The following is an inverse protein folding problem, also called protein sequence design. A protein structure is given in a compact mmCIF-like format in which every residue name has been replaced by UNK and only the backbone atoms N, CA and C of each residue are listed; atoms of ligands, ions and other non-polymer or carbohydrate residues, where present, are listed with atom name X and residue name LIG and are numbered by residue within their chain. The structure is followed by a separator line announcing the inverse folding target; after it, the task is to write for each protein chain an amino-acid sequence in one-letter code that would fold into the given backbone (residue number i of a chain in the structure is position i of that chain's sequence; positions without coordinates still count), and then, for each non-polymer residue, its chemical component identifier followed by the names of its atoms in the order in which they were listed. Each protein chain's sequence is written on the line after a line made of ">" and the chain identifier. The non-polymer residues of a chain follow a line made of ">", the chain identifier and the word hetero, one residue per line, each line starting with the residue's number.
data_IF_038892237747
#
_entry.id   IF_038892237747
#
_cell.length_a   1.000
_cell.length_b   1.000
_cell.length_c   1.000
_cell.angle_alpha   90.00
_cell.angle_beta   90.00
_cell.angle_gamma   90.00
#
_symmetry.space_group_name_H-M   'P 1'
#
loop_
_entity.id
_entity.type
_entity.pdbx_description
1 polymer ?
#
# COMPACT_ATOMS: atom_id res chain seq x y z
N UNK A 1 22.12 16.38 11.09
CA UNK A 1 20.97 16.09 10.10
C UNK A 1 20.08 14.70 10.98
N UNK A 2 18.80 14.85 11.62
CA UNK A 2 18.38 13.95 12.11
C UNK A 2 18.02 13.28 11.07
N UNK A 3 18.30 11.51 11.10
CA UNK A 3 18.35 10.26 10.46
C UNK A 3 16.74 10.66 9.40
N UNK A 4 16.87 10.50 8.69
CA UNK A 4 15.28 10.89 7.53
C UNK A 4 14.40 9.73 7.88
N UNK A 5 13.86 9.85 8.41
CA UNK A 5 13.07 8.43 8.66
C UNK A 5 12.10 8.12 7.43
N UNK A 6 12.46 7.02 6.70
CA UNK A 6 11.62 6.36 6.01
C UNK A 6 11.01 5.19 6.48
N UNK A 7 9.76 5.45 5.28
CA UNK A 7 8.82 4.60 5.78
C UNK A 7 8.62 3.51 4.54
N UNK A 8 8.56 2.16 4.93
CA UNK A 8 7.58 1.44 3.74
C UNK A 8 6.45 1.13 4.31
N UNK A 9 5.54 1.07 3.42
CA UNK A 9 4.01 0.90 3.52
C UNK A 9 3.80 -0.15 2.36
N UNK A 10 3.27 -1.17 2.96
CA UNK A 10 2.72 -2.83 1.81
C UNK A 10 1.23 -2.01 2.04
N UNK A 11 0.59 -2.33 0.90
CA UNK A 11 -0.55 -1.88 0.73
C UNK A 11 -1.45 -3.00 0.40
N UNK A 12 -2.66 -4.22 0.92
CA UNK A 12 -3.49 -5.15 0.29
C UNK A 12 -2.30 -6.19 0.79
N UNK A 13 -2.31 -7.61 0.43
CA UNK A 13 -1.64 -8.95 0.57
C UNK A 13 -0.58 -8.71 -0.06
N UNK A 14 -0.34 -8.61 -1.59
CA UNK A 14 0.59 -8.66 -2.00
C UNK A 14 1.73 -8.03 -1.71
N UNK A 15 1.28 -6.03 -1.70
CA UNK A 15 2.01 -5.18 -1.08
C UNK A 15 2.37 -5.51 0.30
N UNK A 16 1.64 -5.91 0.97
CA UNK A 16 1.94 -6.44 2.62
C UNK A 16 3.43 -7.26 2.72
N UNK A 17 3.42 -8.68 2.09
CA UNK A 17 4.14 -9.67 1.79
C UNK A 17 5.81 -8.91 0.70
N UNK A 18 5.35 -7.87 0.08
CA UNK A 18 6.70 -7.28 -0.47
C UNK A 18 7.01 -6.20 0.58
N UNK A 19 6.86 -5.55 1.15
CA UNK A 19 6.94 -4.77 2.24
C UNK A 19 7.75 -5.40 3.40
N UNK A 20 6.95 -6.66 3.49
CA UNK A 20 7.47 -7.20 4.71
C UNK A 20 8.88 -7.40 4.64
N UNK A 21 8.90 -8.62 3.22
CA UNK A 21 9.96 -8.75 2.80
C UNK A 21 11.67 -7.96 2.14
N UNK A 22 11.29 -6.92 1.86
CA UNK A 22 11.99 -5.56 1.93
C UNK A 22 12.88 -5.27 2.88
N UNK A 23 11.43 -4.64 4.46
CA UNK A 23 11.84 -4.24 5.32
C UNK A 23 12.68 -5.30 6.32
N UNK A 24 12.51 -6.98 6.39
CA UNK A 24 13.36 -7.73 6.95
C UNK A 24 14.85 -7.75 6.21
N UNK A 25 14.93 -6.81 5.09
CA UNK A 25 16.99 -6.29 4.74
C UNK A 25 17.21 -5.25 4.90
N UNK A 26 16.08 -4.87 5.36
CA UNK A 26 16.71 -3.17 6.23
C UNK A 26 16.59 -2.70 7.48
N UNK A 27 16.11 -3.79 8.37
CA UNK A 27 15.44 -3.25 9.63
C UNK A 27 16.64 -2.29 10.57
N UNK A 28 15.77 -1.34 10.86
CA UNK A 28 16.63 -0.46 11.47
C UNK A 28 16.85 1.13 11.06
N UNK A 29 16.61 0.93 9.29
CA UNK A 29 17.24 1.73 8.59
C UNK A 29 15.51 2.55 8.47
N UNK A 30 14.43 1.40 8.49
CA UNK A 30 13.01 2.04 7.89
C UNK A 30 11.52 1.55 8.82
N UNK A 31 10.68 2.44 9.40
CA UNK A 31 9.61 1.68 9.26
C UNK A 31 8.67 1.06 8.48
N UNK A 32 7.82 -0.13 9.52
CA UNK A 32 6.44 -1.07 8.78
C UNK A 32 5.46 0.08 8.93
N UNK A 33 4.87 0.34 7.70
CA UNK A 33 3.25 0.25 8.01
C UNK A 33 2.63 -1.30 7.25
N UNK A 34 1.76 -1.45 7.29
CA UNK A 34 0.90 -2.62 6.77
C UNK A 34 -0.44 -2.44 6.29
N UNK A 35 -1.29 -2.24 5.11
CA UNK A 35 -2.53 -2.10 5.69
C UNK A 35 -3.00 -2.91 4.78
N UNK A 36 -4.62 -3.66 5.35
CA UNK A 36 -5.04 -4.83 4.57
C UNK A 36 -6.05 -4.91 5.25
N UNK A 37 -7.22 -5.30 4.67
CA UNK A 37 -8.72 -5.96 5.25
C UNK A 37 -8.37 -7.49 5.51
N UNK A 38 -8.15 -7.85 5.22
CA UNK A 38 -7.35 -9.59 6.08
C UNK A 38 -5.84 -9.13 6.77
N UNK A 39 -6.82 -10.17 7.81
CA UNK A 39 -5.88 -9.83 9.18
C UNK A 39 -4.79 -10.98 9.08
N UNK A 40 -4.97 -11.70 7.92
CA UNK A 40 -3.95 -12.94 7.92
C UNK A 40 -2.58 -12.48 7.13
N UNK A 41 -2.93 -10.90 6.95
CA UNK A 41 -1.23 -10.06 6.42
C UNK A 41 -0.82 -9.49 7.23
N UNK A 42 -1.00 -9.89 8.16
CA UNK A 42 -0.05 -8.82 9.59
C UNK A 42 0.74 -10.00 10.07
N UNK A 43 1.00 -11.17 10.11
CA UNK A 43 1.35 -12.65 11.05
C UNK A 43 2.99 -12.52 10.84
N UNK A 44 3.28 -11.96 10.33
CA UNK A 44 4.77 -12.05 9.94
C UNK A 44 5.59 -11.04 10.65
N UNK A 45 5.68 -9.82 11.35
CA UNK A 45 6.46 -9.09 11.87
C UNK A 45 5.42 -8.06 13.25
N UNK A 46 7.17 -8.53 13.75
CA UNK A 46 6.66 -8.09 15.44
C UNK A 46 6.76 -6.76 15.56
N UNK A 47 7.78 -5.80 14.82
CA UNK A 47 7.66 -4.25 14.57
C UNK A 47 7.11 -3.61 13.51
N UNK A 48 6.24 -4.05 13.12
CA UNK A 48 4.62 -3.64 12.17
C UNK A 48 3.85 -2.51 12.64
N UNK A 49 3.77 -1.21 11.98
CA UNK A 49 2.33 -0.71 12.25
C UNK A 49 1.59 -1.32 11.58
N UNK A 50 0.15 -1.65 12.12
CA UNK A 50 -0.74 -2.23 11.43
C UNK A 50 -1.92 -1.48 10.90
N UNK A 51 -2.13 -1.64 10.37
CA UNK A 51 -3.74 -0.70 9.57
C UNK A 51 -4.87 -1.71 9.10
N UNK A 52 -5.63 -2.17 10.17
CA UNK A 52 -6.88 -2.94 9.81
C UNK A 52 -8.12 -2.16 9.42
N UNK A 53 -8.33 -2.94 8.36
CA UNK A 53 -9.40 -1.42 7.18
C UNK A 53 -11.15 -2.83 8.09
N UNK A 54 -11.00 -3.98 8.24
CA UNK A 54 -11.89 -4.29 8.47
C UNK A 54 -12.02 -4.89 9.72
N UNK A 55 -11.72 -4.03 10.86
CA UNK A 55 -11.47 -4.21 12.22
C UNK A 55 -12.95 -4.48 13.06
N UNK A 56 -14.34 -3.15 12.59
CA UNK A 56 -15.25 -3.49 13.35
C UNK A 56 -15.92 -3.99 11.97
N UNK A 57 -15.69 -5.06 10.90
CA UNK A 57 -16.64 -5.80 10.03
C UNK A 57 -16.88 -7.11 10.17
N UNK A 58 -17.45 -7.95 9.70
CA UNK A 58 -17.64 -9.47 9.48
C UNK A 58 -16.15 -10.10 8.98
N UNK A 59 -15.28 -9.39 8.71
CA UNK A 59 -13.76 -9.96 7.84
C UNK A 59 -13.96 -10.34 7.31
N UNK A 60 -14.82 -9.92 6.09
CA UNK A 60 -15.28 -9.89 4.60
C UNK A 60 -14.44 -9.31 3.85
N UNK A 61 -13.08 -8.73 4.25
CA UNK A 61 -12.16 -8.04 3.53
C UNK A 61 -12.98 -6.58 2.87
N UNK A 62 -12.54 -6.23 1.99
CA UNK A 62 -13.37 -5.36 0.99
C UNK A 62 -14.29 -5.78 -0.39
N UNK A 63 -14.33 -6.90 -0.49
CA UNK A 63 -14.53 -7.15 -2.01
C UNK A 63 -14.68 -6.72 -3.35
N UNK A 64 -13.48 -6.70 -3.52
CA UNK A 64 -12.52 -6.02 -4.97
C UNK A 64 -13.16 -4.56 -5.17
N UNK A 65 -13.92 -3.99 -4.09
CA UNK A 65 -14.60 -2.31 -4.32
C UNK A 65 -13.39 -1.57 -3.83
N UNK A 66 -13.48 -0.96 -4.35
CA UNK A 66 -11.75 0.23 -3.96
C UNK A 66 -12.20 1.11 -3.23
N UNK A 67 -13.59 1.84 -3.49
CA UNK A 67 -14.49 2.98 -2.85
C UNK A 67 -14.78 2.71 -1.16
N UNK A 68 -14.98 1.31 -0.61
CA UNK A 68 -15.04 1.00 0.46
C UNK A 68 -13.87 0.62 1.18
N UNK A 69 -12.44 0.21 0.62
CA UNK A 69 -11.34 0.09 1.10
C UNK A 69 -10.45 1.89 1.38
N UNK A 70 -11.18 3.01 0.44
CA UNK A 70 -10.55 4.23 0.47
C UNK A 70 -11.03 4.80 1.55
N UNK A 71 -12.92 4.99 2.01
CA UNK A 71 -13.55 4.61 3.23
C UNK A 71 -13.19 4.11 4.72
N UNK A 72 -13.04 3.22 4.27
CA UNK A 72 -12.30 2.30 5.99
C UNK A 72 -10.98 3.01 6.15
N UNK A 73 -9.98 3.35 5.28
CA UNK A 73 -8.72 3.94 5.41
C UNK A 73 -8.73 5.18 5.97
N UNK A 74 -10.19 6.37 5.50
CA UNK A 74 -10.13 7.19 5.80
C UNK A 74 -10.75 7.63 7.63
N UNK A 75 -11.81 6.45 7.84
CA UNK A 75 -11.97 6.58 9.00
C UNK A 75 -10.47 6.04 10.03
N UNK A 76 -9.51 5.04 9.90
CA UNK A 76 -8.67 4.36 10.12
C UNK A 76 -7.17 5.37 10.34
N UNK A 77 -6.99 6.16 9.31
CA UNK A 77 -6.05 6.57 9.01
C UNK A 77 -5.19 7.37 10.00
N UNK A 78 -5.94 8.45 11.08
CA UNK A 78 -5.49 8.78 11.86
C UNK A 78 -4.47 7.99 13.27
N UNK A 79 -4.58 6.87 13.10
CA UNK A 79 -3.96 5.63 13.85
C UNK A 79 -2.39 5.55 13.60
N UNK A 80 -2.68 5.94 11.96
CA UNK A 80 -1.02 6.13 11.28
C UNK A 80 -0.69 7.38 10.94
N UNK A 81 -0.92 8.38 11.39
CA UNK A 81 -0.82 9.69 11.14
C UNK A 81 0.57 10.17 11.06
N UNK A 82 0.74 10.20 12.48
CA UNK A 82 1.79 10.28 13.50
C UNK A 82 3.25 9.34 12.80
N UNK A 83 3.25 8.47 11.78
CA UNK A 83 4.24 7.59 10.90
C UNK A 83 4.60 8.43 9.81
N UNK A 84 3.25 8.82 9.08
CA UNK A 84 3.42 9.75 7.69
C UNK A 84 3.93 11.01 8.06
N UNK A 85 3.51 11.81 8.89
CA UNK A 85 4.05 13.47 9.09
C UNK A 85 5.44 13.29 9.35
N UNK A 86 5.99 12.02 10.44
CA UNK A 86 7.57 12.17 10.79
C UNK A 86 8.47 11.66 8.99
N UNK A 87 7.99 10.87 8.20
CA UNK A 87 8.68 10.38 7.33
C UNK A 87 8.87 11.94 5.89
N UNK A 88 10.30 11.51 5.64
CA UNK A 88 10.81 12.45 4.97
C UNK A 88 10.90 11.42 3.41
N UNK A 89 10.36 10.27 3.33
CA UNK A 89 10.58 9.63 2.11
C UNK A 89 9.50 8.17 2.79
N UNK A 90 8.56 7.98 1.47
CA UNK A 90 7.24 7.00 2.02
C UNK A 90 7.65 6.61 0.51
N UNK A 91 7.81 4.73 0.77
CA UNK A 91 7.66 4.22 -0.28
C UNK A 91 6.81 3.37 -0.25
N UNK A 92 5.55 3.28 -1.31
CA UNK A 92 4.62 2.21 -1.25
C UNK A 92 4.76 1.18 -2.04
N UNK A 93 4.48 0.02 -1.74
CA UNK A 93 4.19 -1.47 -2.13
C UNK A 93 2.90 -1.51 -2.21
N UNK A 94 2.03 -2.06 -3.53
CA UNK A 94 0.58 -2.36 -3.59
C UNK A 94 0.94 -3.23 -5.16
N UNK A 95 -0.38 -3.88 -4.98
CA UNK A 95 -1.04 -4.54 -6.14
C UNK A 95 -2.06 -4.32 -6.58
N UNK A 96 -2.36 -3.58 -8.03
CA UNK A 96 -3.67 -2.99 -8.32
C UNK A 96 -4.50 -3.91 -8.98
N UNK A 97 -5.72 -3.68 -9.05
CA UNK A 97 -6.85 -4.79 -9.38
C UNK A 97 -8.00 -5.01 -7.90
N UNK A 98 -7.19 -5.03 -7.08
CA UNK A 98 -8.36 -5.66 -5.75
C UNK A 98 -9.13 -4.25 -5.37
N UNK A 99 -9.45 -4.84 -4.10
CA UNK A 99 -10.18 -3.39 -3.75
C UNK A 99 -8.91 -2.50 -2.35
N UNK A 100 -8.82 -3.42 -1.70
CA UNK A 100 -7.61 -2.60 -1.11
C UNK A 100 -6.30 -2.10 -1.33
N UNK A 101 -5.92 -2.75 -2.83
CA UNK A 101 -4.37 -1.84 -3.42
C UNK A 101 -5.04 -1.01 -3.65
N UNK A 102 -6.06 -1.10 -4.83
CA UNK A 102 -6.60 0.49 -5.44
C UNK A 102 -7.28 1.41 -4.72
N UNK A 103 -8.11 0.98 -3.86
CA UNK A 103 -8.51 2.52 -3.01
C UNK A 103 -7.62 2.70 -1.97
N UNK A 104 -6.57 2.09 -1.24
CA UNK A 104 -6.03 2.29 0.43
C UNK A 104 -4.56 3.20 -0.55
N UNK A 105 -4.27 2.75 -1.45
CA UNK A 105 -3.05 3.35 -2.05
C UNK A 105 -3.07 4.57 -2.42
N UNK A 106 -4.24 5.69 -2.89
CA UNK A 106 -4.10 7.40 -3.15
C UNK A 106 -4.51 7.91 -2.11
N UNK A 107 -5.11 7.34 -1.63
CA UNK A 107 -5.12 7.87 0.09
C UNK A 107 -4.03 7.46 0.69
N UNK A 108 -3.20 6.78 0.72
CA UNK A 108 -1.76 6.46 1.69
C UNK A 108 -1.03 7.70 1.01
N UNK A 109 -0.41 7.73 -0.44
CA UNK A 109 0.09 8.63 -0.83
C UNK A 109 -0.63 10.35 -0.89
N UNK A 110 -1.46 10.41 -1.05
CA UNK A 110 -2.32 11.93 -0.89
C UNK A 110 -1.63 12.79 0.77
N UNK A 111 -2.02 11.38 1.53
CA UNK A 111 -1.54 11.80 2.68
C UNK A 111 -0.28 12.42 3.53
N UNK A 112 0.47 11.44 2.83
CA UNK A 112 2.03 11.95 2.57
C UNK A 112 2.55 12.68 2.19
N UNK A 113 2.04 13.02 1.01
CA UNK A 113 2.00 14.29 0.34
C UNK A 113 1.77 15.47 1.20
N UNK A 114 0.50 15.32 1.63
CA UNK A 114 0.01 16.49 2.58
C UNK A 114 0.96 17.03 3.53
N UNK A 115 1.65 15.87 4.38
CA UNK A 115 2.83 15.70 5.43
C UNK A 115 4.14 16.01 4.75
N UNK A 116 4.06 16.61 3.77
CA UNK A 116 5.40 16.89 3.09
C UNK A 116 6.89 16.06 2.57
N UNK A 117 6.28 14.68 2.88
CA UNK A 117 7.03 13.70 2.62
C UNK A 117 7.36 13.07 0.58
N UNK A 118 8.45 12.84 0.57
CA UNK A 118 8.72 12.43 -0.57
C UNK A 118 8.29 11.15 -1.03
N UNK A 119 7.02 10.87 -2.20
CA UNK A 119 6.18 10.11 -2.15
C UNK A 119 6.42 9.28 -3.60
N UNK A 120 7.44 7.89 -3.59
CA UNK A 120 7.04 6.63 -4.33
C UNK A 120 6.76 5.32 -4.06
N UNK A 121 5.26 5.52 -4.89
CA UNK A 121 4.19 4.49 -5.44
C UNK A 121 5.27 3.38 -6.21
N UNK A 122 5.03 1.92 -5.89
CA UNK A 122 5.71 0.74 -6.75
C UNK A 122 4.52 0.08 -6.74
N UNK A 123 3.72 -0.03 -7.95
CA UNK A 123 2.70 -0.52 -7.96
C UNK A 123 2.41 -1.54 -8.64
N UNK A 124 2.37 -3.05 -8.33
CA UNK A 124 1.56 -4.05 -9.49
C UNK A 124 0.42 -4.17 -10.38
N UNK A 125 0.66 -4.12 -11.54
CA UNK A 125 -0.52 -4.28 -12.86
C UNK A 125 -1.01 -5.65 -12.42
N UNK A 126 -2.22 -6.04 -12.80
CA UNK A 126 -2.74 -7.43 -12.81
C UNK A 126 -2.01 -7.73 -14.41
N UNK A 127 -2.58 -9.17 -14.06
CA UNK A 127 -2.46 -10.07 -15.46
C UNK A 127 -3.35 -9.79 -16.37
N UNK A 128 -2.69 -9.90 -17.70
CA UNK A 128 -4.07 -9.48 -19.05
C UNK A 128 -5.36 -10.25 -18.97
N UNK A 129 -5.14 -11.34 -18.43
CA UNK A 129 -6.51 -12.72 -18.47
C UNK A 129 -7.64 -11.82 -17.20
N UNK A 130 -7.09 -11.18 -16.65
CA UNK A 130 -8.52 -10.74 -15.43
C UNK A 130 -8.59 -9.24 -15.55
N UNK A 131 -9.56 -8.84 -16.92
CA UNK A 131 -10.44 -8.42 -16.93
C UNK A 131 -10.73 -7.45 -16.30
N UNK A 132 -11.71 -7.57 -15.25
CA UNK A 132 -12.14 -6.76 -14.52
C UNK A 132 -11.20 -6.45 -13.53
N UNK A 133 -10.00 -6.72 -12.95
CA UNK A 133 -8.56 -6.24 -12.33
C UNK A 133 -8.37 -5.19 -12.50
N UNK A 134 -8.01 -5.57 -13.85
CA UNK A 134 -7.46 -4.40 -15.34
C UNK A 134 -8.20 -3.15 -15.24
N UNK A 135 -9.97 -3.03 -15.45
CA UNK A 135 -10.53 -2.30 -15.34
C UNK A 135 -10.14 -1.52 -13.93
N UNK A 136 -10.30 -2.41 -12.39
CA UNK A 136 -10.08 -1.59 -11.46
C UNK A 136 -8.43 -0.99 -11.55
N UNK A 137 -7.61 -1.31 -12.05
CA UNK A 137 -6.58 -0.81 -12.03
C UNK A 137 -6.22 0.24 -12.57
N UNK A 138 -6.74 0.85 -13.70
CA UNK A 138 -7.08 1.53 -15.06
C UNK A 138 -7.37 3.23 -14.44
N UNK A 139 -8.74 2.12 -13.59
CA UNK A 139 -9.20 3.92 -12.81
C UNK A 139 -8.41 4.31 -11.40
N UNK A 140 -7.66 3.24 -11.15
CA UNK A 140 -6.96 3.70 -9.94
C UNK A 140 -5.64 4.21 -9.88
N UNK A 141 -4.72 4.07 -11.30
CA UNK A 141 -3.45 4.96 -11.16
C UNK A 141 -3.67 6.29 -11.55
N UNK A 142 -4.29 6.89 -12.13
CA UNK A 142 -4.11 8.69 -12.37
C UNK A 142 -4.46 9.21 -10.96
N UNK A 143 -4.99 8.91 -9.78
CA UNK A 143 -5.11 9.10 -8.50
C UNK A 143 -3.83 9.20 -8.03
N UNK A 144 -3.54 7.73 -8.01
CA UNK A 144 -2.25 7.55 -7.38
C UNK A 144 -0.93 8.07 -7.53
N UNK A 145 -0.94 8.22 -9.58
CA UNK A 145 0.09 9.22 -9.74
C UNK A 145 0.00 10.50 -9.71
N UNK A 146 -1.20 10.98 -9.46
CA UNK A 146 -1.34 12.58 -8.82
C UNK A 146 -1.22 12.77 -7.38
N UNK A 147 -1.33 11.81 -6.55
CA UNK A 147 -0.67 11.83 -5.01
C UNK A 147 0.60 11.43 -4.82
N UNK A 148 1.59 10.63 -6.07
CA UNK A 148 2.43 10.49 -5.92
C UNK A 148 3.79 11.22 -6.56
N UNK A 149 5.31 11.08 -5.95
CA UNK A 149 6.27 12.13 -6.42
C UNK A 149 6.60 11.63 -7.60
N UNK A 150 7.00 10.16 -7.54
CA UNK A 150 6.77 8.88 -8.93
C UNK A 150 6.43 7.93 -8.37
N UNK A 151 5.21 7.23 -9.49
CA UNK A 151 4.75 5.77 -9.80
C UNK A 151 5.25 5.01 -10.65
N UNK A 152 5.98 3.99 -10.09
CA UNK A 152 6.55 2.97 -10.62
C UNK A 152 5.23 1.77 -11.18
N UNK A 153 5.23 1.64 -12.28
CA UNK A 153 4.49 0.74 -12.67
C UNK A 153 5.29 -1.10 -13.27
N UNK A 154 4.40 -1.72 -12.13
CA UNK A 154 5.39 -3.45 -12.89
C UNK A 154 4.42 -4.57 -12.88
N UNK A 155 4.75 -4.71 -13.90
CA UNK A 155 3.61 -5.65 -14.48
C UNK A 155 4.28 -6.79 -13.57
N UNK A 156 2.91 -7.65 -13.52
CA UNK A 156 3.24 -8.80 -12.66
C UNK A 156 3.10 -10.00 -13.67
N UNK A 157 2.58 -9.89 -14.87
CA UNK A 157 2.91 -10.87 -15.49
C UNK A 157 4.51 -11.03 -15.83
N UNK A 158 5.19 -9.68 -16.48
CA UNK A 158 6.86 -9.68 -16.76
C UNK A 158 7.02 -9.96 -15.39
N UNK A 159 7.15 -9.89 -14.35
CA UNK A 159 7.64 -10.07 -13.17
C UNK A 159 7.47 -11.68 -13.01
N UNK A 160 6.41 -12.63 -12.73
CA UNK A 160 5.96 -13.70 -12.79
C UNK A 160 6.74 -14.63 -14.00
N UNK A 161 7.25 -14.03 -15.27
CA UNK A 161 8.08 -14.68 -16.26
C UNK A 161 9.39 -14.60 -15.74
N UNK A 162 9.80 -13.60 -14.83
CA UNK A 162 11.16 -13.64 -15.16
C UNK A 162 11.90 -14.05 -13.35
N UNK A 163 10.60 -14.62 -12.40
CA UNK A 163 10.87 -15.72 -11.50
C UNK A 163 10.86 -17.26 -11.81
N UNK A 164 10.62 -17.56 -13.28
CA UNK A 164 11.16 -18.72 -13.88
C UNK A 164 12.35 -18.84 -14.37
#
# INVERSE_FOLDING_TARGET
>A
MDEGAIVLVGIGGIGCAWSQRAHSLCRGLADLLLVDADESSFSSEQEAHCLHLDAAGEAKGTAALPNLAEHRLKEGINNVHHLLEKSELVIILSALGGGTGSGATSVIAARARESGSLVVSIVGLPFAEQPLRCAISERAIPEIEGNSHLCIRVSLERLAWQAR
#
